data_IF_176415286544
#
_entry.id   IF_176415286544
#
_cell.length_a   1.000
_cell.length_b   1.000
_cell.length_c   1.000
_cell.angle_alpha   90.00
_cell.angle_beta   90.00
_cell.angle_gamma   90.00
#
_symmetry.space_group_name_H-M   'P 1'
#
loop_
_entity.id
_entity.type
_entity.pdbx_description
1 polymer ?
#
# COMPACT_ATOMS: atom_id res chain seq x y z
N UNK A 1 -15.02 -44.79 -73.75
CA UNK A 1 -14.16 -44.23 -72.50
C UNK A 1 -14.95 -43.74 -71.57
N UNK A 2 -14.39 -44.15 -70.43
CA UNK A 2 -15.25 -44.30 -69.16
C UNK A 2 -14.84 -42.89 -68.37
N UNK A 3 -15.96 -42.15 -67.97
CA UNK A 3 -15.32 -41.02 -67.37
C UNK A 3 -15.15 -40.99 -65.16
N UNK A 4 -14.27 -40.78 -64.65
CA UNK A 4 -13.66 -41.07 -63.72
C UNK A 4 -14.23 -39.56 -62.61
N UNK A 5 -15.27 -39.55 -61.73
CA UNK A 5 -15.85 -38.65 -61.22
C UNK A 5 -14.54 -38.70 -60.21
N UNK A 6 -13.85 -37.62 -59.82
CA UNK A 6 -13.22 -37.73 -58.60
C UNK A 6 -13.79 -36.90 -57.33
N UNK A 7 -14.49 -36.92 -56.61
CA UNK A 7 -14.70 -36.13 -55.68
C UNK A 7 -13.77 -35.71 -54.51
N UNK A 8 -13.71 -34.26 -54.35
CA UNK A 8 -12.67 -34.11 -53.30
C UNK A 8 -13.20 -33.83 -52.19
N UNK A 9 -13.22 -34.38 -51.26
CA UNK A 9 -13.81 -34.14 -50.14
C UNK A 9 -13.14 -32.94 -49.02
N UNK A 10 -13.26 -31.43 -49.11
CA UNK A 10 -12.87 -30.64 -48.22
C UNK A 10 -12.93 -31.02 -46.68
N UNK A 11 -11.99 -31.49 -45.62
CA UNK A 11 -11.96 -31.59 -44.43
C UNK A 11 -11.47 -29.94 -43.63
N UNK A 12 -12.94 -29.96 -43.01
CA UNK A 12 -12.16 -28.32 -42.60
C UNK A 12 -12.00 -28.50 -41.17
N UNK A 13 -10.86 -28.53 -40.63
CA UNK A 13 -9.86 -28.47 -39.54
C UNK A 13 -10.46 -27.39 -38.84
N UNK A 14 -11.56 -27.85 -37.92
CA UNK A 14 -12.12 -26.83 -36.37
C UNK A 14 -10.92 -26.43 -35.65
N UNK A 15 -10.56 -25.03 -35.42
CA UNK A 15 -9.50 -24.73 -34.58
C UNK A 15 -10.17 -24.88 -33.40
N UNK A 16 -9.89 -25.47 -32.00
CA UNK A 16 -10.16 -25.33 -30.79
C UNK A 16 -10.00 -24.11 -30.18
N UNK A 17 -10.45 -22.73 -29.79
CA UNK A 17 -10.01 -21.71 -29.16
C UNK A 17 -9.11 -22.10 -27.91
N UNK A 18 -8.06 -21.70 -27.45
CA UNK A 18 -7.70 -22.17 -26.38
C UNK A 18 -8.67 -21.39 -24.97
N UNK A 19 -8.94 -22.61 -24.25
CA UNK A 19 -10.02 -22.02 -23.44
C UNK A 19 -9.28 -21.85 -22.02
N UNK A 20 -9.08 -20.43 -21.53
CA UNK A 20 -8.80 -19.61 -21.04
C UNK A 20 -8.56 -20.35 -19.87
N UNK A 21 -7.93 -21.38 -18.96
CA UNK A 21 -7.96 -21.64 -17.94
C UNK A 21 -9.21 -20.67 -16.77
N UNK A 22 -10.08 -20.96 -16.36
CA UNK A 22 -10.94 -20.34 -15.60
C UNK A 22 -9.75 -20.00 -13.88
N UNK A 23 -9.74 -19.20 -13.81
CA UNK A 23 -9.41 -18.79 -12.48
C UNK A 23 -10.28 -19.11 -11.62
N UNK A 24 -9.01 -20.19 -10.36
CA UNK A 24 -9.98 -20.96 -9.31
C UNK A 24 -10.77 -20.04 -8.54
N UNK A 25 -10.68 -18.65 -8.63
CA UNK A 25 -11.49 -18.06 -7.73
C UNK A 25 -12.51 -17.41 -8.42
N UNK A 26 -13.59 -17.51 -8.11
CA UNK A 26 -14.92 -16.77 -8.44
C UNK A 26 -15.12 -15.29 -7.72
N UNK A 27 -15.28 -14.29 -7.85
CA UNK A 27 -15.68 -12.86 -7.83
C UNK A 27 -16.99 -11.82 -8.13
N UNK A 28 -18.04 -12.18 -6.92
CA UNK A 28 -18.75 -11.19 -6.68
C UNK A 28 -18.87 -10.48 -6.41
N UNK A 29 -19.03 -8.64 -6.66
CA UNK A 29 -19.61 -7.69 -6.26
C UNK A 29 -20.66 -6.67 -6.52
N UNK A 30 -21.33 -6.67 -5.44
CA UNK A 30 -22.69 -6.39 -5.33
C UNK A 30 -23.20 -5.21 -4.47
N UNK A 31 -23.96 -4.24 -4.86
CA UNK A 31 -23.96 -3.13 -3.65
C UNK A 31 -24.78 -3.41 -2.02
N UNK A 32 -24.06 -2.90 -1.25
CA UNK A 32 -24.56 -3.70 -0.17
C UNK A 32 -25.86 -2.83 0.76
N UNK A 33 -26.55 -1.52 -0.02
CA UNK A 33 -26.81 -0.46 0.83
C UNK A 33 -26.54 0.68 0.30
N UNK A 34 -27.15 1.78 1.42
CA UNK A 34 -27.01 3.20 0.91
C UNK A 34 -25.30 3.66 1.05
N UNK A 35 -24.73 4.43 0.23
CA UNK A 35 -23.94 4.68 0.07
C UNK A 35 -22.49 4.44 0.69
N UNK A 36 -21.80 3.78 -0.18
CA UNK A 36 -20.31 3.44 -0.14
C UNK A 36 -19.82 1.67 0.19
N UNK A 37 -21.24 0.67 0.55
CA UNK A 37 -21.31 -0.10 1.09
C UNK A 37 -20.61 -1.28 -0.36
N UNK A 38 -19.96 -2.06 -0.37
CA UNK A 38 -19.86 -3.04 -1.52
C UNK A 38 -19.61 -4.26 -0.48
N UNK A 39 -20.68 -5.48 -1.04
CA UNK A 39 -20.62 -6.64 -0.48
C UNK A 39 -19.46 -7.65 -1.62
N UNK A 40 -18.57 -8.06 -1.64
CA UNK A 40 -17.39 -8.82 -2.17
C UNK A 40 -17.89 -10.31 -1.43
N UNK A 41 -18.37 -11.18 -2.56
CA UNK A 41 -18.26 -13.15 -3.06
C UNK A 41 -17.45 -13.23 -3.09
N UNK A 42 -16.47 -14.18 -2.53
CA UNK A 42 -14.70 -14.76 -3.43
C UNK A 42 -14.80 -15.71 -2.87
N UNK A 43 -15.30 -16.68 -4.07
CA UNK A 43 -15.44 -18.56 -3.90
C UNK A 43 -14.57 -19.16 -4.73
N UNK A 44 -13.81 -19.75 -3.85
CA UNK A 44 -12.50 -20.75 -4.82
C UNK A 44 -13.31 -22.23 -5.44
N UNK A 45 -13.19 -21.60 -6.38
CA UNK A 45 -14.21 -23.02 -7.49
C UNK A 45 -13.01 -23.96 -7.55
N UNK A 46 -12.08 -23.80 -6.90
CA UNK A 46 -10.36 -24.70 -7.47
C UNK A 46 -10.62 -26.15 -6.47
N UNK A 47 -9.35 -26.74 -6.54
CA UNK A 47 -9.46 -28.30 -6.18
C UNK A 47 -8.52 -28.11 -4.33
N UNK A 48 -7.99 -26.81 -4.40
CA UNK A 48 -6.74 -26.83 -3.41
C UNK A 48 -7.59 -25.25 -2.68
N UNK A 49 -6.85 -25.63 -1.13
CA UNK A 49 -7.23 -24.61 -0.35
C UNK A 49 -6.25 -23.27 -1.01
N UNK A 50 -6.79 -21.89 -0.67
CA UNK A 50 -5.63 -20.95 -1.40
C UNK A 50 -5.83 -20.07 -0.28
N UNK A 51 -4.59 -19.35 0.04
CA UNK A 51 -4.25 -18.28 0.80
C UNK A 51 -4.66 -17.08 0.19
N UNK A 52 -5.90 -16.50 0.39
CA UNK A 52 -6.38 -15.11 -0.19
C UNK A 52 -6.01 -14.00 0.86
N UNK A 53 -5.87 -14.34 2.04
CA UNK A 53 -4.97 -13.42 3.46
C UNK A 53 -3.21 -13.42 2.99
N UNK A 54 -3.27 -12.12 3.59
CA UNK A 54 -1.55 -11.87 3.66
C UNK A 54 -2.08 -12.23 5.07
N UNK A 55 -0.74 -12.58 6.22
CA UNK A 55 -0.91 -12.29 7.50
C UNK A 55 -0.77 -10.74 8.32
N UNK A 56 -1.37 -10.94 9.04
CA UNK A 56 -1.06 -9.59 10.23
C UNK A 56 -2.61 -8.65 9.05
N UNK A 57 -3.37 -8.73 8.91
CA UNK A 57 -4.85 -8.30 8.38
C UNK A 57 -5.61 -8.50 9.23
N UNK A 58 -6.94 -7.59 9.04
CA UNK A 58 -7.91 -7.13 9.46
C UNK A 58 -9.09 -8.84 9.42
N UNK A 59 -8.53 -9.85 8.96
CA UNK A 59 -9.26 -10.68 8.52
C UNK A 59 -8.62 -12.25 9.12
N UNK A 60 -7.53 -12.02 9.68
CA UNK A 60 -6.43 -13.20 10.32
C UNK A 60 -6.53 -13.05 12.00
N UNK A 61 -6.59 -14.18 12.65
CA UNK A 61 -6.26 -14.21 14.08
C UNK A 61 -5.00 -13.74 14.62
N UNK A 62 -4.15 -12.99 13.91
CA UNK A 62 -3.05 -12.31 14.63
C UNK A 62 -3.96 -11.27 15.09
N UNK A 63 -3.07 -10.79 16.42
CA UNK A 63 -3.50 -9.79 16.88
C UNK A 63 -2.93 -8.26 15.70
N UNK A 64 -3.90 -7.77 15.29
CA UNK A 64 -3.41 -6.15 14.72
C UNK A 64 -2.70 -5.12 15.81
N UNK A 65 -1.29 -5.46 15.94
CA UNK A 65 -0.67 -4.69 16.88
C UNK A 65 -1.15 -3.67 17.07
N UNK A 66 -1.37 -2.72 18.18
CA UNK A 66 -2.01 -1.57 18.45
C UNK A 66 -0.91 -0.84 18.36
N UNK A 67 -0.68 -0.01 17.68
CA UNK A 67 -0.06 1.74 17.59
C UNK A 67 -0.30 2.01 18.32
N UNK A 68 -0.21 2.55 19.54
CA UNK A 68 0.27 4.18 20.20
C UNK A 68 -0.09 5.22 19.85
N UNK A 69 -0.95 6.44 19.76
CA UNK A 69 -0.68 7.51 19.21
C UNK A 69 -0.44 8.52 20.20
N UNK A 70 0.14 9.26 20.50
CA UNK A 70 0.64 10.01 21.82
C UNK A 70 0.31 11.83 20.70
N UNK A 71 -0.22 12.81 21.66
CA UNK A 71 0.21 14.54 21.35
C UNK A 71 0.84 14.61 22.36
N UNK A 72 1.97 14.81 22.57
CA UNK A 72 3.20 15.07 23.88
C UNK A 72 4.37 16.01 23.39
N UNK A 73 4.31 17.01 23.96
CA UNK A 73 5.48 17.98 23.61
C UNK A 73 6.98 17.77 24.48
N UNK A 74 6.51 17.19 26.25
CA UNK A 74 7.55 16.79 26.81
C UNK A 74 8.13 15.47 26.43
N UNK A 75 7.67 14.99 25.22
CA UNK A 75 8.26 13.51 24.58
C UNK A 75 9.11 14.01 23.83
N UNK A 76 7.92 14.95 22.80
CA UNK A 76 8.88 15.46 21.53
C UNK A 76 10.60 15.55 22.32
N UNK A 77 10.74 16.48 23.35
CA UNK A 77 12.05 16.96 23.71
C UNK A 77 12.73 15.38 23.96
N UNK A 78 12.79 14.26 24.22
CA UNK A 78 13.55 12.94 24.11
C UNK A 78 13.93 12.09 22.48
N UNK A 79 13.30 12.94 21.39
CA UNK A 79 13.91 12.96 20.26
C UNK A 79 14.60 13.92 19.83
N UNK A 80 14.33 15.05 20.57
CA UNK A 80 15.45 16.11 19.48
C UNK A 80 15.11 17.48 20.64
N UNK A 81 16.65 17.74 20.98
CA UNK A 81 16.47 18.88 22.66
C UNK A 81 16.43 20.41 21.81
N UNK A 82 16.49 20.06 20.20
CA UNK A 82 16.20 21.70 19.73
C UNK A 82 14.53 21.91 19.13
N UNK A 83 13.43 21.03 19.67
CA UNK A 83 12.36 21.04 19.19
C UNK A 83 11.90 21.43 17.93
N UNK A 84 12.86 20.63 16.92
CA UNK A 84 12.61 21.22 15.46
C UNK A 84 12.08 20.16 14.95
N UNK A 85 11.10 19.10 15.72
CA UNK A 85 10.49 17.62 15.17
C UNK A 85 8.98 17.85 14.96
N UNK A 86 8.78 17.50 14.06
CA UNK A 86 7.06 16.99 13.93
C UNK A 86 6.56 15.94 14.51
N UNK A 87 7.00 14.56 14.52
CA UNK A 87 6.53 13.70 14.97
C UNK A 87 7.98 12.52 15.49
N UNK A 88 7.66 11.36 16.39
CA UNK A 88 8.85 10.40 16.49
C UNK A 88 7.86 9.34 16.48
N UNK A 89 8.63 8.23 16.24
CA UNK A 89 8.17 6.77 16.46
C UNK A 89 9.13 5.87 17.07
N UNK A 90 8.70 5.72 17.98
CA UNK A 90 9.39 4.42 18.87
C UNK A 90 9.14 2.71 18.61
N UNK A 91 9.40 2.09 17.69
CA UNK A 91 9.36 0.91 17.01
C UNK A 91 9.52 -0.03 18.12
N UNK A 92 9.97 -0.25 18.86
CA UNK A 92 10.44 -0.88 20.06
C UNK A 92 8.94 -1.10 20.93
N UNK A 93 7.80 -0.32 20.69
CA UNK A 93 6.91 0.18 21.87
C UNK A 93 5.64 0.34 20.79
N UNK A 94 5.59 0.07 19.41
CA UNK A 94 4.62 0.76 18.70
C UNK A 94 3.78 1.93 18.95
N UNK A 95 4.56 3.00 19.15
CA UNK A 95 4.21 3.89 19.80
C UNK A 95 4.29 5.23 18.83
N UNK A 96 3.83 5.79 18.32
CA UNK A 96 3.80 7.39 17.72
C UNK A 96 3.70 8.62 18.60
N UNK A 97 4.38 9.47 18.50
CA UNK A 97 4.15 10.52 19.19
C UNK A 97 4.12 11.92 18.31
N UNK A 98 3.56 12.61 18.18
CA UNK A 98 3.26 14.02 17.60
C UNK A 98 3.51 15.02 17.71
N UNK A 99 3.98 16.11 17.70
CA UNK A 99 4.42 17.29 18.60
C UNK A 99 4.16 18.50 17.78
N UNK A 100 4.53 19.71 18.54
CA UNK A 100 3.43 21.13 18.72
C UNK A 100 3.37 21.31 17.28
N UNK A 101 4.36 21.42 16.92
CA UNK A 101 4.71 22.15 15.07
C UNK A 101 4.04 20.77 14.02
N UNK A 102 3.47 19.56 14.25
CA UNK A 102 2.52 18.70 13.32
C UNK A 102 0.98 19.76 13.17
N UNK A 103 0.72 20.19 14.51
CA UNK A 103 -0.27 21.28 14.72
C UNK A 103 -0.60 22.51 14.68
N UNK A 104 0.45 22.97 14.31
CA UNK A 104 0.86 24.24 14.44
C UNK A 104 1.30 25.39 13.39
N UNK A 105 2.13 24.30 12.71
CA UNK A 105 2.94 24.64 11.37
C UNK A 105 2.53 24.09 10.22
N UNK A 106 1.80 22.67 10.39
CA UNK A 106 1.11 21.82 9.06
C UNK A 106 -0.29 21.94 9.21
N UNK A 107 -0.27 22.40 7.48
CA UNK A 107 -1.49 21.71 7.00
C UNK A 107 -1.97 20.27 7.28
N UNK A 108 -3.32 20.38 7.25
CA UNK A 108 -4.03 18.72 7.48
C UNK A 108 -3.31 17.94 6.35
N UNK A 109 -3.46 18.63 5.01
CA UNK A 109 -3.22 18.02 3.63
C UNK A 109 -3.10 19.58 2.63
N UNK A 110 -1.59 19.01 1.63
CA UNK A 110 -1.33 20.10 0.74
C UNK A 110 -0.93 19.09 -0.86
N UNK A 111 -1.62 20.04 -2.12
CA UNK A 111 -0.93 20.06 -2.98
C UNK A 111 0.01 20.81 -3.54
N UNK A 112 1.49 20.78 -3.04
CA UNK A 112 2.47 21.46 -3.39
C UNK A 112 3.15 20.74 -3.63
N UNK A 113 4.38 20.75 -4.97
CA UNK A 113 5.44 19.60 -4.85
C UNK A 113 6.24 19.71 -3.62
N UNK A 114 6.50 18.52 -3.17
CA UNK A 114 7.37 18.49 -1.84
C UNK A 114 7.37 18.95 -0.76
N UNK A 115 6.18 19.36 -0.82
CA UNK A 115 5.46 20.10 0.25
C UNK A 115 5.34 19.22 1.79
N UNK A 116 5.49 19.53 2.90
CA UNK A 116 4.98 19.00 4.19
C UNK A 116 4.28 19.41 4.69
N UNK A 117 2.91 18.32 4.92
CA UNK A 117 1.92 18.25 5.80
C UNK A 117 1.68 16.86 7.02
N UNK A 118 0.67 17.34 7.72
CA UNK A 118 0.01 16.34 8.35
C UNK A 118 -0.37 14.75 7.96
N UNK A 119 -0.08 14.61 7.09
CA UNK A 119 -1.02 13.15 6.16
C UNK A 119 0.24 12.63 5.96
N UNK A 120 1.22 13.59 5.71
CA UNK A 120 2.89 12.70 5.07
C UNK A 120 3.62 12.55 6.07
N UNK A 121 3.31 13.44 7.24
CA UNK A 121 4.56 13.43 8.32
C UNK A 121 4.11 11.83 9.08
N UNK A 122 2.18 12.28 8.95
CA UNK A 122 1.86 10.50 10.15
C UNK A 122 2.13 9.25 8.73
N UNK A 123 2.08 9.50 7.31
CA UNK A 123 2.78 8.37 6.87
C UNK A 123 4.28 7.82 7.21
N UNK A 124 4.29 9.30 7.15
CA UNK A 124 6.07 8.88 7.57
C UNK A 124 6.77 7.72 8.85
N UNK A 125 6.22 8.49 9.98
CA UNK A 125 6.07 7.95 11.47
C UNK A 125 5.52 6.80 11.59
N UNK A 126 4.05 6.18 10.35
CA UNK A 126 3.31 5.15 10.62
C UNK A 126 4.68 4.05 9.45
N UNK A 127 5.63 4.77 8.53
CA UNK A 127 6.75 3.31 8.20
C UNK A 127 7.61 3.01 9.16
N UNK A 128 7.92 3.58 10.06
CA UNK A 128 8.56 3.32 10.95
C UNK A 128 8.39 2.31 11.89
N UNK A 129 7.23 1.62 12.22
CA UNK A 129 6.49 0.65 12.65
C UNK A 129 6.97 -0.25 12.32
N UNK A 130 7.66 -1.44 13.36
CA UNK A 130 8.00 -2.74 12.90
C UNK A 130 6.88 -3.54 11.95
N UNK A 131 6.00 -3.30 12.15
CA UNK A 131 4.62 -4.18 12.05
C UNK A 131 3.92 -3.68 10.96
N UNK A 132 4.68 -3.00 10.24
CA UNK A 132 4.40 -2.11 8.95
C UNK A 132 5.42 -1.62 8.09
N UNK A 133 6.49 -1.09 8.05
CA UNK A 133 7.27 -1.16 6.99
C UNK A 133 8.66 -1.38 7.56
N UNK A 134 8.78 -1.06 8.73
CA UNK A 134 10.11 -1.08 10.00
C UNK A 134 11.17 0.00 9.25
N UNK A 135 10.92 1.03 8.77
CA UNK A 135 11.96 2.16 7.88
C UNK A 135 13.20 2.68 8.64
N UNK A 136 14.13 3.41 8.40
CA UNK A 136 14.69 3.99 9.07
C UNK A 136 14.88 5.59 8.77
N UNK A 137 15.47 6.61 9.57
CA UNK A 137 15.78 7.92 9.11
C UNK A 137 17.44 7.99 7.64
N UNK A 138 17.28 7.63 6.57
CA UNK A 138 18.55 7.74 6.34
C UNK A 138 18.69 9.24 5.44
N UNK A 139 17.81 9.87 5.22
CA UNK A 139 17.87 11.13 5.07
C UNK A 139 16.56 12.20 5.23
N UNK A 140 16.20 13.11 5.21
CA UNK A 140 14.63 13.79 4.78
C UNK A 140 15.03 14.67 3.59
N UNK A 141 13.93 15.24 2.87
CA UNK A 141 13.77 16.09 2.07
C UNK A 141 14.17 15.46 0.55
N UNK A 142 13.15 15.96 -0.36
CA UNK A 142 13.24 15.98 -1.56
C UNK A 142 14.41 15.83 -2.47
N UNK A 143 15.28 16.57 -2.43
CA UNK A 143 16.53 16.72 -2.79
C UNK A 143 17.33 15.32 -2.15
N UNK A 144 17.74 15.27 -0.81
CA UNK A 144 18.30 14.41 -0.48
C UNK A 144 17.74 12.71 -0.78
N UNK A 145 16.50 12.38 -1.07
CA UNK A 145 15.87 11.17 -1.04
C UNK A 145 16.59 10.46 -2.35
N UNK A 146 16.55 11.67 -3.31
CA UNK A 146 16.96 11.34 -4.78
C UNK A 146 18.57 10.54 -5.23
N UNK A 147 19.18 10.91 -3.83
CA UNK A 147 20.24 10.34 -3.83
C UNK A 147 20.90 9.26 -3.40
N UNK A 148 20.00 8.13 -2.74
CA UNK A 148 19.87 7.20 -1.99
C UNK A 148 20.07 6.78 -2.95
N UNK A 149 20.54 5.11 -2.26
CA UNK A 149 20.15 3.78 -3.39
C UNK A 149 19.36 3.40 -3.01
N UNK A 150 18.33 2.24 -4.08
CA UNK A 150 17.41 1.62 -4.35
C UNK A 150 17.41 1.04 -3.05
N UNK A 151 18.08 0.71 -2.51
CA UNK A 151 17.95 0.02 -1.18
C UNK A 151 17.87 0.65 0.37
N UNK A 152 17.99 1.81 0.33
CA UNK A 152 18.42 3.16 1.50
C UNK A 152 16.91 3.17 1.05
N UNK A 153 16.35 3.74 0.05
CA UNK A 153 14.85 4.34 -0.35
C UNK A 153 14.07 3.30 0.18
N UNK A 154 13.86 2.12 -0.61
CA UNK A 154 13.23 1.22 0.08
C UNK A 154 13.24 0.94 1.86
N UNK A 155 13.85 1.57 2.08
CA UNK A 155 14.02 1.37 3.64
C UNK A 155 14.26 3.03 4.53
N UNK A 156 13.71 3.87 3.99
CA UNK A 156 13.38 5.23 4.07
C UNK A 156 12.26 5.96 4.32
N UNK A 157 11.69 6.31 5.49
CA UNK A 157 10.34 6.55 5.46
C UNK A 157 10.14 7.71 4.70
N UNK A 158 11.19 8.67 4.62
CA UNK A 158 10.94 10.10 3.97
C UNK A 158 10.80 9.39 2.27
N UNK A 159 10.60 8.36 1.82
CA UNK A 159 10.65 8.08 0.35
C UNK A 159 9.27 7.46 0.23
N UNK A 160 8.57 7.27 1.37
CA UNK A 160 6.97 6.81 1.23
C UNK A 160 6.48 7.92 0.99
N UNK A 161 6.10 8.98 2.23
CA UNK A 161 5.48 10.09 1.90
C UNK A 161 5.79 11.09 1.02
N UNK A 162 6.95 10.77 0.25
CA UNK A 162 7.32 11.90 -1.18
C UNK A 162 6.92 11.50 -2.36
N UNK A 163 6.70 9.99 -2.38
CA UNK A 163 6.23 8.78 -3.48
C UNK A 163 4.31 9.49 -3.25
N UNK A 164 3.99 9.21 -1.85
CA UNK A 164 2.60 9.52 -1.67
C UNK A 164 1.97 10.83 -2.36
N UNK A 165 3.22 12.01 -1.74
CA UNK A 165 2.85 13.21 -1.49
C UNK A 165 3.13 13.72 -3.22
N UNK A 166 3.70 13.23 -4.45
CA UNK A 166 3.69 13.11 -5.42
C UNK A 166 2.69 12.88 -5.81
N UNK A 167 2.53 11.35 -6.43
CA UNK A 167 1.13 10.64 -6.82
C UNK A 167 -0.26 11.66 -6.28
N UNK A 168 -0.20 12.44 -5.43
CA UNK A 168 -1.63 13.52 -5.11
C UNK A 168 -1.32 14.48 -5.41
N UNK A 169 -0.46 14.82 -5.04
CA UNK A 169 0.07 16.31 -5.91
C UNK A 169 0.21 16.82 -7.46
N UNK A 170 0.08 15.15 -7.97
CA UNK A 170 0.95 15.57 -9.60
C UNK A 170 1.90 16.27 -9.99
N UNK A 171 3.15 15.73 -9.33
CA UNK A 171 4.52 15.71 -9.34
C UNK A 171 5.41 14.80 -8.77
#
# INVERSE_FOLDING_TARGET
MRFFTLAAALTSVATAAPSAARSALDVKIESAGNSGQVKATITNTGKDNLQIFRHGTIFDDAHTEKAAIEANEDRCWLASPSSRVLGYTQPSRSLQVYCDLYWDDLPAITSGCHRQDQSTTTLHETAHLREIAGTADNCYGYDNIRKLTTAQSLYNADSYDMFASAIYSGC
#
